data_IF_526894298494
#
_entry.id   IF_526894298494
#
_cell.length_a   1.000
_cell.length_b   1.000
_cell.length_c   1.000
_cell.angle_alpha   90.00
_cell.angle_beta   90.00
_cell.angle_gamma   90.00
#
_symmetry.space_group_name_H-M   'P 1'
#
loop_
_entity.id
_entity.type
_entity.pdbx_description
1 polymer ?
#
# COMPACT_ATOMS: atom_id res chain seq x y z
N UNK A 1 -16.68 43.96 48.94
CA UNK A 1 -17.06 43.06 48.04
C UNK A 1 -15.74 42.02 47.56
N UNK A 2 -16.44 41.00 47.27
CA UNK A 2 -15.64 39.46 47.01
C UNK A 2 -14.43 39.42 47.06
N UNK A 3 -13.52 38.49 47.70
CA UNK A 3 -13.42 37.14 47.40
C UNK A 3 -12.36 36.68 46.12
N UNK A 4 -11.26 36.16 45.92
CA UNK A 4 -10.57 34.93 46.69
C UNK A 4 -9.45 35.05 46.50
N UNK A 5 -8.33 34.56 47.29
CA UNK A 5 -7.58 33.21 47.28
C UNK A 5 -7.04 32.39 46.14
N UNK A 6 -5.40 32.58 45.88
CA UNK A 6 -4.37 31.91 46.62
C UNK A 6 -4.70 30.17 46.45
N UNK A 7 -3.46 29.55 46.50
CA UNK A 7 -2.97 28.21 46.52
C UNK A 7 -3.20 27.08 45.39
N UNK A 8 -1.68 27.27 44.80
CA UNK A 8 -0.91 25.80 44.90
C UNK A 8 -1.48 24.46 44.35
N UNK A 9 -0.23 23.55 44.02
CA UNK A 9 -0.24 22.38 43.46
C UNK A 9 -1.27 21.23 43.97
N UNK A 10 -1.74 20.40 43.41
CA UNK A 10 -1.20 18.95 42.86
C UNK A 10 -2.08 18.02 41.61
N UNK A 11 -1.90 17.23 40.45
CA UNK A 11 -2.05 16.77 39.94
C UNK A 11 -3.88 16.11 39.54
N UNK A 12 -4.17 16.30 39.10
CA UNK A 12 -5.20 15.19 38.35
C UNK A 12 -4.90 14.41 37.14
N UNK A 13 -4.51 12.99 37.26
CA UNK A 13 -4.49 12.16 36.07
C UNK A 13 -5.58 11.31 35.82
N UNK A 14 -6.67 11.70 35.13
CA UNK A 14 -7.36 10.78 34.35
C UNK A 14 -7.78 11.14 33.12
N UNK A 15 -8.05 10.62 32.30
CA UNK A 15 -8.90 9.08 32.33
C UNK A 15 -8.33 8.81 30.59
N UNK A 16 -6.80 7.67 30.31
CA UNK A 16 -7.05 6.98 29.61
C UNK A 16 -8.38 6.08 28.88
N UNK A 17 -9.28 6.31 28.95
CA UNK A 17 -10.11 5.83 27.82
C UNK A 17 -9.73 5.26 26.31
N UNK A 18 -9.18 4.38 26.84
CA UNK A 18 -8.69 3.13 25.56
C UNK A 18 -10.02 2.49 25.58
N UNK A 19 -10.22 2.46 24.19
CA UNK A 19 -11.59 1.80 23.54
C UNK A 19 -10.72 0.12 23.17
N UNK A 20 -10.99 -0.54 23.90
CA UNK A 20 -10.62 -2.15 23.96
C UNK A 20 -11.51 -2.49 22.81
N UNK A 21 -11.04 -2.22 21.70
CA UNK A 21 -12.01 -2.79 20.31
C UNK A 21 -11.76 -4.25 20.33
N UNK A 22 -11.87 -4.88 20.36
CA UNK A 22 -12.51 -6.40 20.04
C UNK A 22 -13.28 -5.88 18.53
N UNK A 23 -12.22 -6.15 17.97
CA UNK A 23 -12.38 -6.27 16.24
C UNK A 23 -12.97 -7.61 16.28
N UNK A 24 -14.09 -7.84 16.38
CA UNK A 24 -14.82 -9.37 15.84
C UNK A 24 -14.86 -9.49 14.27
N UNK A 25 -13.60 -9.70 13.30
CA UNK A 25 -13.11 -10.05 12.24
C UNK A 25 -14.18 -11.21 11.64
N UNK A 26 -15.63 -10.78 11.45
CA UNK A 26 -16.70 -11.52 10.59
C UNK A 26 -16.00 -11.67 9.29
N UNK A 27 -15.41 -12.48 8.67
CA UNK A 27 -14.58 -12.26 7.50
C UNK A 27 -15.73 -12.65 6.23
N UNK A 28 -16.36 -11.10 5.75
CA UNK A 28 -17.12 -11.32 4.78
C UNK A 28 -15.89 -11.54 3.58
N UNK A 29 -16.96 -13.14 3.35
CA UNK A 29 -16.93 -13.29 2.09
C UNK A 29 -16.81 -12.44 1.05
N UNK A 30 -15.47 -11.92 0.47
CA UNK A 30 -15.17 -10.72 -0.40
C UNK A 30 -15.56 -11.39 -2.00
N UNK A 31 -15.84 -11.29 -2.67
CA UNK A 31 -15.97 -12.01 -4.36
C UNK A 31 -14.49 -12.18 -5.14
N UNK A 32 -14.34 -13.41 -4.73
CA UNK A 32 -13.25 -13.59 -5.47
C UNK A 32 -12.81 -13.89 -7.42
N UNK A 33 -13.25 -13.07 -7.66
CA UNK A 33 -13.00 -12.54 -8.97
C UNK A 33 -11.70 -13.22 -9.29
N UNK A 34 -11.10 -13.82 -9.10
CA UNK A 34 -9.54 -14.44 -9.71
C UNK A 34 -9.89 -14.33 -11.70
N UNK A 35 -10.00 -12.75 -12.09
CA UNK A 35 -9.71 -12.69 -13.23
C UNK A 35 -7.95 -13.39 -13.07
N UNK A 36 -7.48 -14.03 -13.98
CA UNK A 36 -5.99 -14.07 -13.94
C UNK A 36 -5.46 -12.99 -14.71
N UNK A 37 -4.62 -12.32 -13.53
CA UNK A 37 -3.47 -11.18 -15.00
C UNK A 37 -2.96 -11.76 -15.33
N UNK A 38 -3.40 -11.78 -17.14
CA UNK A 38 -2.90 -11.98 -17.96
C UNK A 38 -1.03 -11.66 -17.65
N UNK A 39 -0.63 -12.21 -17.31
CA UNK A 39 1.45 -11.40 -16.95
C UNK A 39 2.32 -11.68 -17.74
N UNK A 40 1.91 -10.38 -18.28
CA UNK A 40 3.44 -10.26 -19.16
C UNK A 40 4.69 -10.22 -18.18
N UNK A 41 5.39 -11.18 -18.58
CA UNK A 41 6.58 -11.34 -17.74
C UNK A 41 7.80 -11.03 -18.74
N UNK A 42 8.20 -9.81 -17.76
CA UNK A 42 9.60 -9.25 -18.86
C UNK A 42 10.78 -9.84 -18.45
N UNK A 43 11.80 -10.47 -19.16
CA UNK A 43 13.05 -11.03 -18.53
C UNK A 43 14.01 -10.47 -17.28
N UNK A 44 14.05 -10.89 -16.36
CA UNK A 44 14.53 -10.06 -15.33
C UNK A 44 15.86 -9.03 -15.98
N UNK A 45 15.86 -7.72 -16.11
CA UNK A 45 17.06 -6.57 -16.28
C UNK A 45 17.46 -6.53 -14.96
N UNK A 46 18.83 -5.66 -15.04
CA UNK A 46 19.55 -5.02 -14.45
C UNK A 46 19.08 -4.13 -13.67
N UNK A 47 18.94 -3.60 -12.38
CA UNK A 47 18.43 -2.57 -12.08
C UNK A 47 18.58 -1.17 -12.68
N UNK A 48 19.64 -0.71 -13.15
CA UNK A 48 19.92 0.22 -13.99
C UNK A 48 18.79 0.61 -15.27
N UNK A 49 18.17 -1.01 -15.55
CA UNK A 49 17.81 -0.54 -17.08
C UNK A 49 16.19 -0.79 -16.65
N UNK A 50 15.90 -0.70 -15.54
CA UNK A 50 14.34 -0.63 -15.11
C UNK A 50 13.38 0.37 -15.89
N UNK A 51 14.55 1.67 -15.53
CA UNK A 51 13.45 2.54 -15.82
C UNK A 51 13.59 2.79 -17.69
N UNK A 52 14.09 2.16 -18.20
CA UNK A 52 14.06 1.89 -19.91
C UNK A 52 13.09 0.82 -19.68
N UNK A 53 12.90 0.07 -18.97
CA UNK A 53 12.27 -1.52 -19.68
C UNK A 53 10.43 -1.14 -19.28
N UNK A 54 10.34 -0.07 -17.79
CA UNK A 54 9.11 0.57 -17.70
C UNK A 54 8.61 1.48 -18.84
N UNK A 55 9.65 2.33 -19.36
CA UNK A 55 9.31 3.21 -20.55
C UNK A 55 9.29 2.54 -21.62
N UNK A 56 9.58 0.90 -21.85
CA UNK A 56 9.27 0.79 -23.25
C UNK A 56 7.90 0.02 -23.21
N UNK A 57 7.37 -0.88 -21.71
CA UNK A 57 6.06 -1.16 -21.33
C UNK A 57 4.81 -0.51 -21.31
N UNK A 58 4.86 1.29 -21.43
CA UNK A 58 4.02 2.36 -21.39
C UNK A 58 3.75 2.53 -22.96
N UNK A 59 5.00 2.59 -23.46
CA UNK A 59 4.91 3.01 -24.86
C UNK A 59 4.10 1.87 -25.63
N UNK A 60 4.66 0.33 -25.22
CA UNK A 60 3.68 -1.00 -26.01
C UNK A 60 2.43 -0.82 -25.46
N UNK A 61 1.97 -0.54 -24.40
CA UNK A 61 0.31 -0.42 -24.31
C UNK A 61 -0.70 0.84 -23.84
N UNK A 62 0.81 1.75 -23.56
CA UNK A 62 -0.32 3.33 -23.69
C UNK A 62 -1.05 3.06 -22.60
N UNK A 63 -2.34 3.75 -22.63
CA UNK A 63 -3.22 4.11 -21.73
C UNK A 63 -3.86 2.80 -20.74
N UNK A 64 -3.73 1.52 -21.63
CA UNK A 64 -3.98 0.31 -20.70
C UNK A 64 -3.45 -0.33 -19.74
N UNK A 65 -2.39 0.36 -19.90
CA UNK A 65 -1.53 0.30 -18.37
C UNK A 65 -2.10 0.75 -16.97
N UNK A 66 -2.48 -0.41 -16.22
CA UNK A 66 -3.16 -0.24 -14.55
C UNK A 66 -1.96 -0.13 -13.45
N UNK A 67 -0.81 -0.88 -13.54
CA UNK A 67 -0.16 -1.03 -12.62
C UNK A 67 1.15 -1.75 -13.01
N UNK A 68 2.18 -1.54 -12.46
CA UNK A 68 3.40 -2.14 -13.39
C UNK A 68 4.47 -2.45 -11.73
N UNK A 69 4.42 -3.92 -11.57
CA UNK A 69 5.15 -3.95 -10.40
C UNK A 69 6.34 -4.49 -10.85
N UNK A 70 7.20 -4.05 -9.98
CA UNK A 70 8.95 -4.01 -10.02
C UNK A 70 9.38 -4.67 -8.78
N UNK A 71 10.15 -6.54 -9.17
CA UNK A 71 10.20 -6.90 -8.01
C UNK A 71 11.63 -7.42 -8.07
N UNK A 72 12.43 -7.22 -7.16
CA UNK A 72 13.63 -7.86 -7.22
C UNK A 72 13.76 -9.23 -7.16
N UNK A 73 14.70 -10.70 -7.98
CA UNK A 73 14.78 -11.76 -7.97
C UNK A 73 15.57 -12.29 -6.75
N UNK A 74 16.25 -13.65 -6.92
CA UNK A 74 17.17 -13.98 -5.83
C UNK A 74 18.47 -13.11 -6.01
N UNK A 75 18.83 -12.67 -6.87
CA UNK A 75 19.87 -11.65 -7.20
C UNK A 75 20.24 -10.03 -7.41
N UNK A 76 20.93 -8.89 -8.18
CA UNK A 76 20.53 -7.99 -8.55
C UNK A 76 20.00 -7.49 -9.88
N UNK A 77 18.56 -8.94 -10.51
CA UNK A 77 18.09 -8.31 -11.12
C UNK A 77 16.32 -8.49 -10.86
N UNK A 78 15.80 -7.96 -11.72
CA UNK A 78 14.27 -7.20 -11.48
C UNK A 78 13.59 -7.67 -12.50
N UNK A 79 12.60 -8.30 -11.89
CA UNK A 79 11.42 -8.88 -13.18
C UNK A 79 10.39 -7.69 -13.09
N UNK A 80 9.40 -7.45 -14.16
CA UNK A 80 8.41 -6.32 -14.40
C UNK A 80 7.50 -7.14 -15.09
N UNK A 81 6.62 -6.91 -14.18
CA UNK A 81 5.25 -7.67 -15.10
C UNK A 81 4.31 -5.99 -15.03
N UNK A 82 3.15 -6.12 -15.87
CA UNK A 82 2.34 -5.18 -15.78
C UNK A 82 0.85 -5.81 -16.42
N UNK A 83 -0.14 -5.05 -15.08
CA UNK A 83 -1.36 -5.49 -15.27
C UNK A 83 -2.41 -4.39 -15.90
N UNK A 84 -3.13 -4.98 -16.89
CA UNK A 84 -3.81 -4.24 -17.86
C UNK A 84 -5.47 -3.94 -17.30
N UNK A 85 -5.55 -2.57 -17.78
CA UNK A 85 -7.28 -2.41 -17.56
C UNK A 85 -7.65 -3.28 -18.91
N UNK A 86 -9.18 -3.85 -18.69
CA UNK A 86 -10.02 -4.61 -19.62
C UNK A 86 -10.76 -2.96 -20.28
N UNK A 87 -10.67 -3.28 -21.55
CA UNK A 87 -10.69 -1.84 -21.99
C UNK A 87 -12.61 -1.95 -22.50
#
# INVERSE_FOLDING_TARGET
MQQRTDDRETEQKTSGGSPDQKCDRTVGQAATGTSSPEEISVPPVPLFLVPRAVADEIRRHGRAVREINVRRTRNHQYAISVERGRG
#
